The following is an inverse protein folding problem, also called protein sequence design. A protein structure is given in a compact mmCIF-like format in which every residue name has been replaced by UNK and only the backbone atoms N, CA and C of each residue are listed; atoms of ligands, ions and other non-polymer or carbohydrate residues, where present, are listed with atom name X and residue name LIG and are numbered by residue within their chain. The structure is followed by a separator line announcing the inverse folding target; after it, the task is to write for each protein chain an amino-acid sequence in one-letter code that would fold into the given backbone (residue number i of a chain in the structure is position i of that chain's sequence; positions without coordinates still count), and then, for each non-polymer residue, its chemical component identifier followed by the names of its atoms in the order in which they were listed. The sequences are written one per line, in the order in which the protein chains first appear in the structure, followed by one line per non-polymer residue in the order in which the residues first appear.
data_IF_882302077021
#
_entry.id   IF_882302077021
#
_cell.length_a   1.000
_cell.length_b   1.000
_cell.length_c   1.000
_cell.angle_alpha   90.00
_cell.angle_beta   90.00
_cell.angle_gamma   90.00
#
_symmetry.space_group_name_H-M   'P 1'
#
loop_
_entity.id
_entity.type
_entity.pdbx_description
1 polymer ?
#
# COMPACT_ATOMS: atom_id res chain seq x y z
N UNK A 1 47.68 64.92 -7.47
CA UNK A 1 48.47 63.86 -8.42
C UNK A 1 47.89 62.44 -7.78
N UNK A 2 47.41 62.22 -6.55
CA UNK A 2 46.57 61.40 -6.29
C UNK A 2 45.47 60.14 -6.44
N UNK A 3 44.31 61.69 -7.04
CA UNK A 3 43.25 60.98 -7.55
C UNK A 3 43.61 60.32 -9.04
N UNK A 4 44.70 60.86 -9.69
CA UNK A 4 44.66 60.19 -11.12
C UNK A 4 45.33 58.73 -10.91
N UNK A 5 45.93 58.27 -9.81
CA UNK A 5 46.35 57.04 -9.39
C UNK A 5 45.47 55.74 -9.04
N UNK A 6 44.61 56.57 -8.22
CA UNK A 6 43.49 55.83 -8.06
C UNK A 6 42.42 55.44 -8.96
N UNK A 7 42.34 56.48 -9.87
CA UNK A 7 41.21 56.30 -10.96
C UNK A 7 41.40 55.19 -12.26
N UNK A 8 43.12 55.04 -12.79
CA UNK A 8 43.46 54.27 -13.11
C UNK A 8 43.55 52.55 -12.53
N UNK A 9 43.99 52.71 -11.37
CA UNK A 9 43.80 51.40 -10.44
C UNK A 9 42.42 50.82 -11.17
N UNK A 10 41.35 51.80 -10.41
CA UNK A 10 40.26 51.26 -10.58
C UNK A 10 39.40 50.67 -12.34
N UNK A 11 40.00 51.31 -12.59
CA UNK A 11 39.84 51.25 -13.86
C UNK A 11 40.32 49.68 -14.32
N UNK A 12 41.94 49.45 -14.14
CA UNK A 12 42.37 48.31 -14.33
C UNK A 12 41.81 46.88 -13.31
N UNK A 13 40.98 47.22 -12.19
CA UNK A 13 40.42 46.57 -11.15
C UNK A 13 39.15 45.98 -12.07
N UNK A 14 38.18 46.79 -12.64
CA UNK A 14 37.23 46.43 -13.27
C UNK A 14 36.93 45.81 -14.28
N UNK A 15 38.60 45.90 -15.58
CA UNK A 15 38.74 45.42 -15.96
C UNK A 15 39.00 43.87 -15.84
N UNK A 16 40.20 43.78 -15.13
CA UNK A 16 40.23 42.20 -14.82
C UNK A 16 39.41 41.62 -14.05
N UNK A 17 38.24 42.07 -13.03
CA UNK A 17 37.07 42.08 -12.55
C UNK A 17 35.88 41.58 -13.44
N UNK A 18 35.90 42.28 -14.98
CA UNK A 18 35.21 41.55 -16.01
C UNK A 18 35.87 40.52 -16.26
N UNK A 19 36.93 40.25 -17.07
CA UNK A 19 37.39 39.29 -18.22
C UNK A 19 37.50 38.53 -16.50
N UNK A 20 37.77 38.40 -15.44
CA UNK A 20 37.41 37.57 -14.49
C UNK A 20 36.01 36.52 -14.41
N UNK A 21 35.18 37.23 -14.75
CA UNK A 21 33.64 37.60 -14.77
C UNK A 21 33.40 36.66 -15.79
N UNK A 22 33.63 36.86 -17.20
CA UNK A 22 33.56 36.06 -18.27
C UNK A 22 34.02 34.65 -18.40
N UNK A 23 35.41 34.47 -17.30
CA UNK A 23 35.96 33.38 -17.41
C UNK A 23 34.61 32.56 -15.96
N UNK A 24 34.59 32.84 -15.59
CA UNK A 24 34.44 32.19 -13.82
C UNK A 24 32.66 32.61 -13.33
N UNK A 25 32.16 33.10 -14.78
CA UNK A 25 30.64 33.36 -14.67
C UNK A 25 29.99 32.15 -13.62
N UNK A 26 30.44 30.92 -13.31
CA UNK A 26 29.67 29.98 -12.47
C UNK A 26 29.95 30.29 -11.52
N UNK A 27 30.92 31.11 -10.92
CA UNK A 27 30.83 31.65 -9.03
C UNK A 27 30.00 32.29 -8.81
N UNK A 28 29.68 33.68 -9.75
CA UNK A 28 28.80 34.48 -9.25
C UNK A 28 27.06 33.43 -8.82
N UNK A 29 27.18 32.60 -10.37
CA UNK A 29 26.14 31.35 -10.44
C UNK A 29 25.76 30.56 -9.15
N UNK A 30 26.60 29.86 -9.07
CA UNK A 30 27.06 28.89 -7.14
C UNK A 30 26.58 29.60 -6.25
N UNK A 31 27.12 31.05 -5.86
CA UNK A 31 26.51 31.93 -4.81
C UNK A 31 24.80 32.29 -4.34
N UNK A 32 24.76 32.61 -5.98
CA UNK A 32 23.20 32.80 -5.96
C UNK A 32 22.80 31.22 -5.82
N UNK A 33 22.64 30.20 -6.33
CA UNK A 33 22.10 28.91 -5.76
C UNK A 33 22.47 28.62 -4.09
N UNK A 34 23.18 28.88 -3.76
CA UNK A 34 24.03 28.71 -2.24
C UNK A 34 22.71 29.81 -1.12
N UNK A 35 22.66 30.96 -2.00
CA UNK A 35 22.04 32.00 -1.08
C UNK A 35 20.64 31.83 -1.40
N UNK A 36 19.85 31.01 -2.48
CA UNK A 36 18.31 30.53 -2.56
C UNK A 36 18.19 29.64 -1.52
N UNK A 37 19.51 28.52 -1.80
CA UNK A 37 19.17 27.20 -0.88
C UNK A 37 18.73 27.54 0.57
N UNK A 38 20.08 28.32 1.14
CA UNK A 38 20.68 29.07 2.52
C UNK A 38 18.71 30.03 3.13
N UNK A 39 18.26 30.29 2.01
CA UNK A 39 16.66 31.14 2.40
C UNK A 39 15.85 29.98 2.38
N UNK A 40 16.01 29.55 1.29
CA UNK A 40 14.91 28.03 1.53
C UNK A 40 14.70 27.28 2.31
N UNK A 41 15.96 27.00 3.22
CA UNK A 41 16.16 25.87 4.08
C UNK A 41 15.67 26.58 5.67
N UNK A 42 16.26 27.75 5.56
CA UNK A 42 15.92 28.41 6.73
C UNK A 42 14.35 29.42 6.92
N UNK A 43 13.45 28.93 5.94
CA UNK A 43 12.11 29.43 5.87
C UNK A 43 11.37 28.42 6.49
N UNK A 44 10.92 28.18 7.12
CA UNK A 44 9.37 27.53 7.68
C UNK A 44 9.04 26.21 6.46
N UNK A 45 9.70 26.09 5.29
CA UNK A 45 9.54 25.20 4.19
C UNK A 45 10.14 23.78 4.25
N UNK A 46 11.15 23.61 5.58
CA UNK A 46 11.52 21.88 5.71
C UNK A 46 10.25 21.56 7.18
N UNK A 47 9.65 22.06 7.86
CA UNK A 47 8.73 21.73 8.77
C UNK A 47 7.31 20.84 7.76
N UNK A 48 6.65 21.85 6.97
CA UNK A 48 5.95 20.68 6.33
C UNK A 48 6.06 20.01 5.28
N UNK A 49 7.53 19.63 4.91
CA UNK A 49 7.93 18.76 4.11
C UNK A 49 8.11 17.43 5.13
N UNK A 50 8.75 17.73 6.34
CA UNK A 50 8.52 16.67 7.16
C UNK A 50 7.61 16.36 7.57
N UNK A 51 6.57 16.86 7.93
CA UNK A 51 5.16 16.66 7.88
C UNK A 51 4.09 15.85 7.24
N UNK A 52 4.66 16.29 5.87
CA UNK A 52 4.59 15.64 4.46
C UNK A 52 4.73 13.94 4.55
N UNK A 53 5.86 14.15 4.52
CA UNK A 53 6.59 12.65 4.63
C UNK A 53 6.22 11.97 6.09
N UNK A 54 5.82 12.42 7.41
CA UNK A 54 5.36 11.99 8.21
C UNK A 54 3.78 11.00 7.91
N UNK A 55 3.27 12.09 7.14
CA UNK A 55 1.61 11.65 6.96
C UNK A 55 1.99 10.61 6.19
N UNK A 56 2.51 10.54 5.09
CA UNK A 56 2.99 9.36 3.97
C UNK A 56 3.35 8.58 4.73
N UNK A 57 3.99 8.14 5.69
CA UNK A 57 4.90 7.11 6.34
C UNK A 57 3.30 6.49 6.85
N UNK A 58 2.59 7.09 7.72
CA UNK A 58 1.03 6.73 8.86
C UNK A 58 0.33 6.18 7.80
N UNK A 59 0.32 6.80 6.63
CA UNK A 59 -0.43 6.57 5.43
C UNK A 59 -0.54 5.04 5.17
N UNK A 60 0.83 4.65 4.56
CA UNK A 60 1.41 3.82 4.41
C UNK A 60 1.06 2.80 5.52
N UNK A 61 1.98 2.94 6.97
CA UNK A 61 1.67 2.26 8.13
C UNK A 61 0.10 1.64 8.09
N UNK A 62 -0.98 2.12 7.73
CA UNK A 62 -2.52 2.22 8.08
C UNK A 62 -3.05 1.08 7.01
N UNK A 63 -2.25 1.45 5.56
CA UNK A 63 -2.83 0.72 4.44
C UNK A 63 -2.03 -0.81 4.04
N UNK A 64 -0.73 -0.72 5.28
CA UNK A 64 -0.29 -2.39 5.12
C UNK A 64 -1.08 -2.73 6.56
N UNK A 65 -1.99 -2.17 7.53
CA UNK A 65 -2.37 -3.15 8.67
C UNK A 65 -3.95 -3.13 8.08
N UNK A 66 -4.52 -2.36 7.05
CA UNK A 66 -5.75 -2.86 6.74
C UNK A 66 -5.51 -4.19 5.57
N UNK A 67 -3.86 -4.40 4.94
CA UNK A 67 -4.45 -4.97 4.04
C UNK A 67 -3.89 -6.25 4.47
N UNK A 68 -3.27 -6.16 5.56
CA UNK A 68 -3.08 -7.68 6.51
C UNK A 68 -4.25 -8.05 7.62
N UNK A 69 -5.32 -7.38 7.83
CA UNK A 69 -6.44 -7.73 8.47
C UNK A 69 -7.39 -7.93 7.22
N UNK A 70 -7.44 -7.86 6.25
CA UNK A 70 -8.05 -8.30 5.18
C UNK A 70 -7.71 -9.53 4.87
N UNK A 71 -6.63 -10.22 4.49
CA UNK A 71 -5.98 -11.12 4.23
C UNK A 71 -6.16 -11.99 5.02
N UNK A 72 -5.68 -11.87 6.85
CA UNK A 72 -5.92 -12.62 8.05
C UNK A 72 -7.71 -13.06 7.64
N UNK A 73 -8.84 -12.16 7.67
CA UNK A 73 -10.14 -12.54 7.13
C UNK A 73 -10.50 -13.40 6.13
N UNK A 74 -9.51 -12.80 4.61
CA UNK A 74 -10.22 -13.98 4.04
C UNK A 74 -9.21 -15.43 4.24
N UNK A 75 -8.27 -15.61 4.90
CA UNK A 75 -7.66 -16.76 5.49
C UNK A 75 -8.71 -17.25 6.18
N UNK A 76 -9.30 -16.71 7.30
CA UNK A 76 -10.59 -17.65 8.26
C UNK A 76 -11.63 -17.49 7.67
N UNK A 77 -12.25 -16.85 6.75
CA UNK A 77 -13.50 -16.90 5.65
C UNK A 77 -13.21 -18.31 4.88
N UNK A 78 -11.78 -18.66 4.38
CA UNK A 78 -12.03 -19.36 3.44
C UNK A 78 -11.26 -20.69 4.12
N UNK A 79 -11.14 -21.07 5.58
CA UNK A 79 -10.65 -22.23 6.40
C UNK A 79 -12.11 -22.67 6.64
N UNK A 80 -13.12 -21.40 6.99
CA UNK A 80 -14.54 -21.96 7.64
C UNK A 80 -15.41 -22.68 6.63
N UNK A 81 -15.08 -21.89 5.55
CA UNK A 81 -15.92 -22.64 3.86
C UNK A 81 -15.31 -24.00 3.98
N UNK A 82 -14.11 -23.91 4.32
CA UNK A 82 -13.43 -25.18 3.53
C UNK A 82 -13.56 -26.11 5.01
N UNK A 83 -13.94 -26.13 5.99
CA UNK A 83 -14.22 -27.23 7.42
C UNK A 83 -15.56 -27.33 7.24
N UNK A 84 -16.44 -26.85 6.79
CA UNK A 84 -18.34 -26.92 6.52
C UNK A 84 -18.29 -27.57 5.49
N UNK A 85 -17.57 -27.24 3.91
CA UNK A 85 -17.52 -27.96 3.12
C UNK A 85 -17.17 -29.64 3.62
N UNK A 86 -16.09 -30.14 4.48
CA UNK A 86 -15.41 -31.64 4.67
C UNK A 86 -16.38 -32.01 5.77
N UNK A 87 -16.92 -31.17 6.31
CA UNK A 87 -18.03 -31.70 7.89
C UNK A 87 -19.25 -32.21 6.89
N UNK A 88 -19.99 -31.47 5.76
CA UNK A 88 -20.81 -31.58 5.33
C UNK A 88 -21.44 -32.88 4.61
N UNK A 89 -20.18 -32.91 3.81
CA UNK A 89 -19.34 -34.18 2.97
C UNK A 89 -19.24 -35.28 4.31
N UNK A 90 -18.70 -35.35 4.93
CA UNK A 90 -18.58 -36.31 6.40
C UNK A 90 -19.67 -36.80 6.68
N UNK A 91 -20.74 -35.74 6.94
CA UNK A 91 -22.19 -36.59 6.98
C UNK A 91 -23.05 -36.79 6.03
N UNK A 92 -22.96 -36.35 5.16
CA UNK A 92 -23.20 -37.40 3.82
C UNK A 92 -22.63 -38.59 3.79
N UNK A 93 -21.65 -38.98 3.93
CA UNK A 93 -20.96 -40.39 4.00
C UNK A 93 -21.25 -41.39 5.31
N UNK A 94 -21.88 -40.83 6.16
CA UNK A 94 -21.87 -41.16 7.56
C UNK A 94 -23.66 -41.62 7.33
N UNK A 95 -24.62 -40.78 6.77
CA UNK A 95 -26.09 -41.41 6.69
C UNK A 95 -26.06 -42.47 5.58
N UNK A 96 -25.40 -42.33 4.31
CA UNK A 96 -25.24 -43.21 2.95
C UNK A 96 -24.32 -44.56 3.28
N UNK A 97 -23.88 -44.49 4.00
CA UNK A 97 -22.48 -46.12 4.03
C UNK A 97 -23.55 -47.23 3.68
N UNK A 98 -24.95 -47.29 3.68
CA UNK A 98 -25.62 -48.45 3.22
C UNK A 98 -26.66 -48.61 2.04
N UNK A 99 -26.59 -47.04 1.24
CA UNK A 99 -27.39 -46.71 0.32
C UNK A 99 -26.73 -45.91 -1.13
N UNK A 100 -27.58 -46.93 -2.10
CA UNK A 100 -26.52 -46.46 -3.50
C UNK A 100 -25.43 -45.62 -3.99
N UNK A 101 -24.25 -45.52 -4.05
CA UNK A 101 -23.12 -45.24 -4.19
C UNK A 101 -23.46 -43.47 -5.66
N UNK A 102 -24.83 -43.98 -6.06
CA UNK A 102 -25.24 -42.76 -7.48
C UNK A 102 -25.58 -41.60 -6.66
N UNK A 103 -26.07 -41.98 -5.39
CA UNK A 103 -27.32 -40.22 -4.67
C UNK A 103 -26.21 -39.56 -3.95
N UNK A 104 -24.87 -40.49 -3.60
CA UNK A 104 -23.78 -39.63 -2.56
C UNK A 104 -22.96 -38.93 -3.90
N UNK A 105 -22.37 -39.39 -4.86
CA UNK A 105 -22.47 -38.58 -5.58
C UNK A 105 -22.92 -37.23 -6.30
N UNK A 106 -24.50 -37.60 -6.34
CA UNK A 106 -25.22 -35.97 -6.33
C UNK A 106 -25.49 -35.21 -5.32
N UNK A 107 -25.66 -35.59 -4.09
CA UNK A 107 -25.50 -34.73 -3.27
C UNK A 107 -24.10 -33.87 -3.06
N UNK A 108 -22.94 -34.55 -3.08
CA UNK A 108 -21.17 -34.15 -3.20
C UNK A 108 -21.28 -32.85 -3.85
N UNK A 109 -21.61 -33.44 -5.25
CA UNK A 109 -21.58 -32.09 -6.48
C UNK A 109 -22.39 -31.12 -5.86
N UNK A 110 -23.91 -31.56 -5.78
CA UNK A 110 -24.59 -30.09 -4.54
C UNK A 110 -23.90 -29.19 -3.74
N UNK A 111 -22.97 -29.93 -2.54
CA UNK A 111 -22.78 -29.28 -1.60
C UNK A 111 -21.39 -28.69 -2.21
N UNK A 112 -20.68 -29.10 -3.63
CA UNK A 112 -19.73 -28.27 -4.16
C UNK A 112 -20.45 -27.23 -4.77
N UNK A 113 -21.34 -27.17 -5.40
CA UNK A 113 -22.30 -25.90 -6.23
C UNK A 113 -22.55 -25.45 -5.23
N UNK A 114 -23.02 -25.37 -3.82
CA UNK A 114 -23.07 -24.63 -2.73
C UNK A 114 -22.19 -23.25 -2.35
N UNK A 115 -20.66 -24.70 -2.33
CA UNK A 115 -19.63 -23.85 -2.00
C UNK A 115 -19.23 -22.66 -2.95
N UNK A 116 -18.86 -23.44 -4.09
CA UNK A 116 -19.11 -22.04 -5.04
C UNK A 116 -19.75 -20.92 -5.77
N UNK A 117 -20.99 -21.19 -5.05
CA UNK A 117 -22.16 -20.14 -5.09
C UNK A 117 -21.53 -19.26 -3.74
N UNK A 118 -21.60 -19.69 -2.68
CA UNK A 118 -21.16 -18.92 -1.72
C UNK A 118 -19.66 -19.27 -1.22
N UNK A 119 -18.91 -19.16 -1.38
CA UNK A 119 -17.13 -18.87 -1.24
C UNK A 119 -17.14 -17.48 -0.58
N UNK A 120 -17.55 -16.51 -0.33
CA UNK A 120 -17.42 -15.30 -0.20
C UNK A 120 -18.12 -14.88 0.94
N UNK A 121 -19.11 -15.90 1.67
CA UNK A 121 -20.02 -15.32 2.43
C UNK A 121 -20.18 -17.42 3.46
N UNK A 122 -19.37 -17.33 4.26
CA UNK A 122 -19.06 -18.70 4.95
C UNK A 122 -20.61 -18.76 5.50
N UNK A 123 -21.29 -17.52 6.14
CA UNK A 123 -23.10 -17.43 6.56
C UNK A 123 -23.93 -18.01 5.97
N UNK A 124 -23.74 -17.56 5.11
CA UNK A 124 -24.59 -18.08 3.93
C UNK A 124 -24.89 -19.14 3.17
N UNK A 125 -23.68 -19.86 3.37
CA UNK A 125 -22.97 -21.03 2.93
C UNK A 125 -23.69 -21.87 3.95
N UNK A 126 -23.27 -21.57 5.41
CA UNK A 126 -24.57 -21.89 6.25
C UNK A 126 -25.55 -22.32 6.31
N UNK A 127 -26.56 -20.97 5.98
CA UNK A 127 -27.99 -21.37 5.98
C UNK A 127 -28.39 -22.08 4.84
N UNK A 128 -27.90 -22.09 3.39
CA UNK A 128 -27.96 -22.89 2.27
C UNK A 128 -27.72 -24.33 2.51
N UNK A 129 -26.66 -24.85 3.60
CA UNK A 129 -26.53 -26.31 3.84
C UNK A 129 -27.18 -26.78 4.63
N UNK A 130 -28.03 -26.23 5.69
CA UNK A 130 -28.78 -26.38 6.80
C UNK A 130 -30.04 -26.73 5.99
N UNK A 131 -30.62 -26.26 5.68
CA UNK A 131 -31.86 -25.68 4.33
C UNK A 131 -32.32 -26.96 2.99
N UNK A 132 -30.89 -27.17 2.71
CA UNK A 132 -30.84 -28.45 1.74
C UNK A 132 -30.53 -29.72 2.24
N UNK A 133 -29.85 -29.55 3.72
CA UNK A 133 -29.57 -31.25 3.91
C UNK A 133 -29.80 -31.70 5.38
N UNK A 134 -30.51 -30.28 6.24
CA UNK A 134 -30.82 -30.28 7.83
C UNK A 134 -29.98 -30.50 8.35
N UNK A 135 -28.93 -30.29 8.39
CA UNK A 135 -27.53 -30.41 8.73
C UNK A 135 -27.21 -29.22 9.94
N UNK A 136 -27.64 -28.86 11.07
CA UNK A 136 -27.47 -27.73 12.31
C UNK A 136 -26.11 -28.37 12.07
N UNK A 137 -25.41 -26.95 11.84
CA UNK A 137 -24.14 -26.40 12.12
C UNK A 137 -23.65 -26.18 13.92
N UNK A 138 -22.75 -26.71 14.39
CA UNK A 138 -22.48 -26.62 15.57
C UNK A 138 -21.43 -25.02 15.43
N UNK A 139 -21.60 -24.10 16.14
CA UNK A 139 -20.75 -22.96 16.03
C UNK A 139 -19.46 -23.06 16.64
#
# INVERSE_FOLDING_TARGET
MQAKMTWLGMKTFLLKAWAWLKTHWYVPVLFIIAALLTLFTKGDAVNPILDLMDRNRRNYEDRVKVLEENRENEIRRSELVRTKFDETIRQIERQHSESSSSLDRKKRQRVKELVENFHQDPRSLSEALEKEFGFKNVE
#
